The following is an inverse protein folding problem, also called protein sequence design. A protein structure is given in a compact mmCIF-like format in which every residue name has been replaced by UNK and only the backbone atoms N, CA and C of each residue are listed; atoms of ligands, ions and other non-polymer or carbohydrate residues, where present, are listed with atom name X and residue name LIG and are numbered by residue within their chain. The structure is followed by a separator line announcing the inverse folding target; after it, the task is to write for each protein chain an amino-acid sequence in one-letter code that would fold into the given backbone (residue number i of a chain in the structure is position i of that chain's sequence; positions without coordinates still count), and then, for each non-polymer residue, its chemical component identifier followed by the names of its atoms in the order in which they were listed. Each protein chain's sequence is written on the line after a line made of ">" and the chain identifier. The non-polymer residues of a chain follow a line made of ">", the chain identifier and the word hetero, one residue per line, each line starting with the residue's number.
data_IF_643181347785
#
_entry.id   IF_643181347785
#
_cell.length_a   1.000
_cell.length_b   1.000
_cell.length_c   1.000
_cell.angle_alpha   90.00
_cell.angle_beta   90.00
_cell.angle_gamma   90.00
#
_symmetry.space_group_name_H-M   'P 1'
#
loop_
_entity.id
_entity.type
_entity.pdbx_description
1 polymer ?
#
# COMPACT_ATOMS: atom_id res chain seq x y z
N UNK A 1 -20.12 24.35 10.52
CA UNK A 1 -19.51 23.06 10.94
C UNK A 1 -19.35 22.14 9.84
N UNK A 2 -18.15 21.39 9.39
CA UNK A 2 -18.11 20.85 8.10
C UNK A 2 -18.49 19.11 8.78
N UNK A 3 -19.68 18.81 8.31
CA UNK A 3 -20.26 17.77 8.39
C UNK A 3 -19.23 16.62 7.06
N UNK A 4 -18.25 16.18 7.91
CA UNK A 4 -17.69 14.47 7.44
C UNK A 4 -18.30 13.52 6.76
N UNK A 5 -18.71 13.06 5.53
CA UNK A 5 -19.70 12.16 5.04
C UNK A 5 -18.85 11.03 5.75
N UNK A 6 -19.97 9.54 6.33
CA UNK A 6 -19.05 8.51 7.01
C UNK A 6 -19.07 7.90 5.46
N UNK A 7 -18.02 6.78 5.65
CA UNK A 7 -17.77 6.27 4.42
C UNK A 7 -19.08 5.09 4.52
N UNK A 8 -18.89 4.84 3.24
CA UNK A 8 -19.72 3.59 2.73
C UNK A 8 -19.54 1.64 3.36
N UNK A 9 -19.66 1.21 4.91
CA UNK A 9 -19.48 0.23 4.67
C UNK A 9 -19.08 -0.95 3.77
N UNK A 10 -19.98 -0.37 2.65
CA UNK A 10 -19.70 -1.85 1.15
C UNK A 10 -18.87 -1.66 0.54
N UNK A 11 -18.51 -0.11 0.59
CA UNK A 11 -17.41 0.05 -0.37
C UNK A 11 -16.42 -0.33 0.20
N UNK A 12 -15.54 -1.36 -0.82
CA UNK A 12 -14.19 -2.04 -0.49
C UNK A 12 -13.13 -0.92 -0.71
N UNK A 13 -11.93 -1.13 -0.12
CA UNK A 13 -10.69 -0.02 0.03
C UNK A 13 -11.00 0.01 -1.78
N UNK A 14 -10.53 0.99 -1.77
CA UNK A 14 -10.19 2.23 -3.24
C UNK A 14 -9.53 2.09 -3.68
N UNK A 15 -8.14 1.52 -2.85
CA UNK A 15 -7.16 1.73 -2.88
C UNK A 15 -6.22 -0.06 -3.11
N UNK A 16 -4.94 -0.14 -3.60
CA UNK A 16 -4.71 -1.72 -3.89
C UNK A 16 -4.01 -1.99 -2.29
N UNK A 17 -3.79 -2.95 -2.18
CA UNK A 17 -2.94 -3.50 -0.56
C UNK A 17 -1.53 -3.13 -0.76
N UNK A 18 -1.43 -2.94 0.35
CA UNK A 18 -0.34 -2.22 0.62
C UNK A 18 1.29 -2.76 0.22
N UNK A 19 1.27 -4.34 0.43
CA UNK A 19 1.70 -5.40 0.08
C UNK A 19 1.85 -5.77 -1.29
N UNK A 20 0.91 -5.48 -1.89
CA UNK A 20 0.78 -5.03 -3.47
C UNK A 20 1.27 -4.66 -4.12
N UNK A 21 1.25 -2.70 -3.57
CA UNK A 21 1.92 -1.74 -4.11
C UNK A 21 3.53 -1.81 -3.70
N UNK A 22 3.58 -2.45 -2.60
CA UNK A 22 5.51 -2.68 -2.43
C UNK A 22 6.33 -3.76 -3.47
N UNK A 23 5.13 -4.74 -3.31
CA UNK A 23 5.26 -6.11 -4.65
C UNK A 23 5.53 -5.23 -5.83
N UNK A 24 4.67 -4.46 -6.45
CA UNK A 24 5.27 -3.81 -7.73
C UNK A 24 5.59 -3.06 -7.90
N UNK A 25 6.33 -2.58 -7.02
CA UNK A 25 7.25 -0.86 -7.08
C UNK A 25 8.78 -1.56 -6.57
N UNK A 26 8.75 -2.73 -5.42
CA UNK A 26 10.05 -2.96 -5.36
C UNK A 26 10.42 -4.79 -5.51
N UNK A 27 9.53 -5.23 -5.96
CA UNK A 27 9.68 -6.77 -6.55
C UNK A 27 9.59 -7.57 -5.06
N UNK A 28 9.94 -8.74 -5.01
CA UNK A 28 9.42 -9.55 -3.79
C UNK A 28 10.77 -9.51 -2.76
N UNK A 29 10.10 -9.38 -1.30
CA UNK A 29 10.82 -8.88 0.26
C UNK A 29 11.99 -9.96 0.12
N UNK A 30 13.22 -9.08 1.03
CA UNK A 30 14.25 -10.29 0.87
C UNK A 30 13.67 -11.40 2.07
N UNK A 31 14.81 -12.08 2.47
CA UNK A 31 14.54 -13.06 3.40
C UNK A 31 13.93 -12.55 4.84
N UNK A 32 14.15 -11.26 5.38
CA UNK A 32 13.86 -10.45 6.53
C UNK A 32 12.68 -10.12 6.23
N UNK A 33 11.68 -10.20 5.38
CA UNK A 33 10.66 -9.83 4.94
C UNK A 33 10.84 -7.98 4.91
N UNK A 34 11.56 -7.66 3.79
CA UNK A 34 11.62 -5.89 4.04
C UNK A 34 11.30 -5.83 2.55
N UNK A 35 11.13 -5.26 1.77
CA UNK A 35 11.21 -4.35 0.12
C UNK A 35 12.25 -3.45 0.24
N UNK A 36 13.13 -3.49 -0.31
CA UNK A 36 14.33 -2.47 -0.64
C UNK A 36 14.68 -2.34 -2.21
N UNK A 37 14.43 -0.96 -1.95
CA UNK A 37 14.47 0.16 -3.23
C UNK A 37 15.97 -0.07 -3.54
N UNK A 38 16.06 0.56 -5.31
CA UNK A 38 17.63 0.46 -5.79
C UNK A 38 18.69 1.47 -4.92
N UNK A 39 19.93 1.25 -5.01
CA UNK A 39 20.85 1.39 -4.29
C UNK A 39 21.12 2.99 -5.24
N UNK A 40 21.19 4.20 -4.03
CA UNK A 40 21.62 5.06 -4.99
C UNK A 40 22.51 5.60 -4.70
N UNK A 41 23.24 5.75 -5.87
CA UNK A 41 24.93 5.93 -5.66
C UNK A 41 25.52 7.38 -6.36
#
# INVERSE_FOLDING_TARGET
>A
MSTIPLPDPVAGPTEPDEEQVLRDLYGEPDSGGFFRGEEVS
#
